data_IF_224087760977
#
_entry.id   IF_224087760977
#
_cell.length_a   1.000
_cell.length_b   1.000
_cell.length_c   1.000
_cell.angle_alpha   90.00
_cell.angle_beta   90.00
_cell.angle_gamma   90.00
#
_symmetry.space_group_name_H-M   'P 1'
#
loop_
_entity.id
_entity.type
_entity.pdbx_description
1 polymer ?
#
# COMPACT_ATOMS: atom_id res chain seq x y z
N UNK A 1 17.49 6.53 -13.15
CA UNK A 1 17.58 5.43 -12.02
C UNK A 1 16.62 4.49 -12.21
N UNK A 2 17.74 3.22 -12.38
CA UNK A 2 17.27 1.45 -13.10
C UNK A 2 17.15 0.87 -11.48
N UNK A 3 17.09 1.25 -10.24
CA UNK A 3 16.70 0.84 -8.95
C UNK A 3 16.39 -0.88 -8.89
N UNK A 4 15.16 -0.72 -10.02
CA UNK A 4 14.18 -1.87 -10.15
C UNK A 4 14.37 -2.55 -10.89
N UNK A 5 15.49 -2.47 -12.18
CA UNK A 5 15.52 -3.04 -13.25
C UNK A 5 15.22 -4.60 -13.36
N UNK A 6 14.62 -5.47 -13.82
CA UNK A 6 13.84 -6.58 -14.25
C UNK A 6 12.97 -6.65 -12.99
N UNK A 7 13.02 -6.38 -12.17
CA UNK A 7 11.81 -6.52 -11.03
C UNK A 7 10.32 -7.28 -11.41
N UNK A 8 9.80 -7.84 -10.28
CA UNK A 8 8.46 -7.88 -10.90
C UNK A 8 7.64 -7.45 -9.72
N UNK A 9 6.57 -6.46 -9.35
CA UNK A 9 5.86 -6.32 -8.07
C UNK A 9 4.71 -6.20 -8.84
N UNK A 10 4.03 -6.81 -7.10
CA UNK A 10 2.12 -6.37 -7.33
C UNK A 10 1.95 -5.20 -6.62
N UNK A 11 0.97 -4.92 -6.96
CA UNK A 11 0.02 -3.17 -6.32
C UNK A 11 -1.26 -3.56 -5.72
N UNK A 12 -1.70 -3.96 -4.67
CA UNK A 12 -2.84 -3.83 -4.63
C UNK A 12 -3.57 -2.28 -4.14
N UNK A 13 -4.58 -2.01 -4.80
CA UNK A 13 -4.45 -0.71 -4.86
C UNK A 13 -4.54 -0.22 -6.07
N UNK A 14 -3.98 -0.62 -7.05
CA UNK A 14 -3.11 -0.07 -7.96
C UNK A 14 -3.54 0.90 -8.99
N UNK A 15 -5.05 0.96 -9.26
CA UNK A 15 -5.47 1.69 -10.16
C UNK A 15 -5.58 3.15 -9.85
N UNK A 16 -5.24 3.87 -8.63
CA UNK A 16 -5.26 5.24 -8.06
C UNK A 16 -4.08 5.58 -7.33
N UNK A 17 -4.27 7.05 -6.72
CA UNK A 17 -3.72 7.30 -5.96
C UNK A 17 -2.48 6.81 -5.65
N UNK A 18 -1.68 6.97 -4.08
CA UNK A 18 -0.70 6.30 -3.74
C UNK A 18 -0.09 4.58 -4.35
N UNK A 19 -0.74 4.08 -4.58
CA UNK A 19 -1.15 2.94 -5.83
C UNK A 19 -0.68 2.65 -6.76
N UNK A 20 -1.11 4.06 -7.80
CA UNK A 20 -0.74 3.96 -9.09
C UNK A 20 0.67 5.22 -9.28
N UNK A 21 0.58 6.05 -8.36
CA UNK A 21 1.95 6.76 -8.22
C UNK A 21 3.19 5.68 -8.03
N UNK A 22 2.75 5.05 -7.00
CA UNK A 22 4.23 3.80 -7.00
C UNK A 22 3.87 2.86 -8.00
N UNK A 23 3.56 2.88 -9.17
CA UNK A 23 3.03 1.52 -9.99
C UNK A 23 3.90 2.18 -11.04
N UNK A 24 3.65 3.96 -10.89
CA UNK A 24 4.13 4.47 -11.92
C UNK A 24 5.71 4.64 -11.83
N UNK A 25 6.01 5.27 -10.69
CA UNK A 25 7.55 5.25 -10.10
C UNK A 25 8.41 4.07 -10.33
N UNK A 26 7.67 2.47 -10.05
CA UNK A 26 8.26 1.19 -10.14
C UNK A 26 8.86 0.98 -11.66
N UNK A 27 7.52 1.40 -12.35
CA UNK A 27 7.88 1.37 -14.03
C UNK A 27 9.35 2.16 -14.37
N UNK A 28 8.86 3.44 -14.14
CA UNK A 28 10.16 4.40 -14.36
C UNK A 28 11.63 4.03 -13.96
N UNK A 29 11.80 3.39 -12.69
CA UNK A 29 12.68 2.49 -12.34
C UNK A 29 13.18 0.97 -12.58
N UNK A 30 12.38 0.38 -13.70
CA UNK A 30 12.97 -0.66 -14.75
C UNK A 30 11.70 -1.67 -14.27
N UNK A 31 11.22 -1.71 -13.45
CA UNK A 31 10.52 -2.87 -12.91
C UNK A 31 9.26 -3.37 -13.89
N UNK A 32 8.45 -4.42 -13.41
CA UNK A 32 7.48 -4.72 -14.81
C UNK A 32 6.51 -4.89 -12.92
N UNK A 33 5.27 -4.46 -13.43
CA UNK A 33 3.91 -4.29 -12.03
C UNK A 33 2.52 -4.63 -12.50
N UNK A 34 2.06 -5.66 -11.93
CA UNK A 34 0.95 -6.03 -11.65
C UNK A 34 0.00 -5.46 -10.54
N UNK A 35 -1.07 -4.62 -11.78
CA UNK A 35 -1.94 -3.71 -10.69
C UNK A 35 -3.07 -4.58 -10.21
N UNK A 36 -3.44 -4.51 -8.83
CA UNK A 36 -4.62 -5.27 -8.27
C UNK A 36 -5.62 -4.43 -8.00
N UNK A 37 -6.84 -4.73 -8.25
CA UNK A 37 -8.12 -4.16 -7.75
C UNK A 37 -9.32 -3.75 -7.91
N UNK A 38 -10.10 -3.59 -7.70
CA UNK A 38 -11.85 -3.86 -7.82
C UNK A 38 -12.62 -3.29 -9.12
N UNK A 39 -12.40 -2.05 -9.31
CA UNK A 39 -12.63 -1.23 -10.64
C UNK A 39 -11.91 -1.75 -12.03
N UNK A 40 -12.65 -2.57 -12.84
CA UNK A 40 -12.16 -2.91 -14.17
C UNK A 40 -11.67 -1.71 -15.17
N UNK A 41 -12.68 -0.52 -15.47
CA UNK A 41 -12.67 1.26 -15.63
C UNK A 41 -11.41 1.51 -15.16
N UNK A 42 -11.06 1.81 -14.24
CA UNK A 42 -9.81 2.40 -13.52
C UNK A 42 -8.72 1.48 -13.64
N UNK A 43 -8.45 0.45 -13.09
CA UNK A 43 -7.53 -0.41 -13.92
C UNK A 43 -7.21 -0.67 -15.26
N UNK A 44 -7.93 -0.70 -16.13
CA UNK A 44 -7.42 -0.23 -17.82
C UNK A 44 -7.05 0.89 -18.15
N UNK A 45 -7.79 2.39 -17.44
CA UNK A 45 -7.31 3.73 -17.14
C UNK A 45 -5.91 3.90 -17.20
N UNK A 46 -5.91 3.25 -15.98
CA UNK A 46 -4.34 3.59 -15.40
C UNK A 46 -3.49 2.37 -16.25
N UNK A 47 -3.61 1.15 -16.36
CA UNK A 47 -2.49 0.15 -17.72
C UNK A 47 -2.20 1.55 -18.74
N UNK A 48 -3.51 2.04 -19.58
CA UNK A 48 -3.10 2.82 -20.92
C UNK A 48 -1.94 3.94 -20.33
N UNK A 49 -2.47 4.39 -19.14
CA UNK A 49 -1.04 5.17 -18.52
C UNK A 49 0.01 5.01 -18.37
N UNK A 50 0.20 3.70 -17.95
CA UNK A 50 1.45 2.75 -17.13
C UNK A 50 2.13 2.45 -18.26
N UNK A 51 1.33 2.00 -19.64
CA UNK A 51 2.54 1.40 -20.66
C UNK A 51 2.48 -0.07 -20.79
N UNK A 52 3.15 -0.44 -21.52
CA UNK A 52 3.72 -1.93 -21.64
C UNK A 52 3.93 -3.05 -20.49
N UNK A 53 5.00 -1.86 -19.47
CA UNK A 53 5.41 -2.94 -18.48
C UNK A 53 4.09 -3.22 -17.11
N UNK A 54 3.13 -2.84 -17.77
CA UNK A 54 2.33 -3.08 -16.75
C UNK A 54 0.72 -4.13 -16.98
N UNK A 55 0.38 -5.00 -15.91
CA UNK A 55 -0.74 -6.16 -15.83
C UNK A 55 -1.89 -4.87 -14.73
N UNK A 56 -2.72 -5.63 -15.16
CA UNK A 56 -4.14 -5.46 -14.90
C UNK A 56 -4.79 -6.80 -13.84
N UNK A 57 -4.68 -7.17 -13.02
CA UNK A 57 -6.01 -8.11 -12.89
C UNK A 57 -6.82 -7.86 -11.92
N UNK A 58 -8.51 -7.79 -11.99
CA UNK A 58 -9.28 -7.52 -11.51
C UNK A 58 -9.79 -7.89 -10.44
N UNK A 59 -10.23 -7.88 -9.31
CA UNK A 59 -10.68 -8.73 -7.98
C UNK A 59 -10.33 -7.37 -6.59
N UNK A 60 -10.57 -8.47 -5.67
CA UNK A 60 -10.51 -7.95 -4.49
C UNK A 60 -9.85 -8.72 -3.50
N UNK A 61 -8.65 -7.97 -2.60
CA UNK A 61 -7.89 -8.45 -1.60
C UNK A 61 -8.79 -9.19 -0.63
N UNK A 62 -10.13 -8.61 -0.13
CA UNK A 62 -10.90 -10.11 0.84
C UNK A 62 -11.32 -11.02 -0.09
N UNK A 63 -10.97 -11.74 -0.92
CA UNK A 63 -11.23 -12.53 -1.85
C UNK A 63 -9.99 -13.33 -2.20
N UNK A 64 -10.12 -14.62 -1.03
CA UNK A 64 -9.06 -15.66 -1.76
C UNK A 64 -9.03 -16.00 -3.15
N UNK A 65 -10.24 -16.32 -3.67
CA UNK A 65 -9.83 -17.11 -5.24
C UNK A 65 -9.22 -15.77 -5.76
N UNK A 66 -9.98 -14.62 -5.86
CA UNK A 66 -9.20 -13.49 -6.53
C UNK A 66 -7.59 -12.83 -6.34
N UNK A 67 -7.07 -12.84 -5.18
CA UNK A 67 -5.81 -13.02 -4.81
C UNK A 67 -4.52 -14.33 -5.54
N UNK A 68 -5.64 -15.80 -5.74
CA UNK A 68 -5.40 -16.59 -6.44
C UNK A 68 -5.02 -16.22 -7.54
N UNK A 69 -6.19 -15.96 -8.73
CA UNK A 69 -6.06 -15.45 -9.68
C UNK A 69 -4.91 -14.38 -9.99
N UNK A 70 -5.02 -13.42 -9.43
CA UNK A 70 -3.55 -12.82 -9.22
C UNK A 70 -1.94 -13.33 -9.40
N UNK A 71 -1.79 -14.25 -8.29
CA UNK A 71 -1.03 -14.54 -8.25
C UNK A 71 -0.23 -16.16 -9.52
N UNK A 72 -1.12 -16.42 -9.86
CA UNK A 72 -1.48 -17.44 -10.89
C UNK A 72 -0.86 -16.52 -12.28
N UNK A 73 -1.81 -15.36 -12.85
CA UNK A 73 -1.33 -14.45 -14.05
C UNK A 73 0.08 -14.25 -13.27
N UNK A 74 0.58 -13.70 -12.27
CA UNK A 74 2.12 -13.09 -11.58
C UNK A 74 3.32 -14.71 -12.10
N UNK A 75 2.65 -15.72 -11.93
CA UNK A 75 3.64 -16.96 -11.99
C UNK A 75 3.46 -17.18 -13.38
N UNK A 76 2.24 -17.08 -14.14
CA UNK A 76 2.45 -17.45 -15.74
C UNK A 76 3.07 -16.97 -16.51
N UNK A 77 3.30 -15.43 -16.41
CA UNK A 77 3.70 -14.30 -17.02
C UNK A 77 5.39 -13.95 -16.70
N UNK A 78 5.42 -13.93 -15.31
CA UNK A 78 7.28 -13.40 -14.88
C UNK A 78 7.34 -14.94 -13.99
N UNK A 79 6.98 -15.93 -13.64
CA UNK A 79 7.46 -16.73 -13.11
C UNK A 79 7.65 -16.78 -11.58
N UNK A 80 8.20 -15.59 -11.35
CA UNK A 80 8.49 -15.37 -9.51
C UNK A 80 8.71 -13.72 -9.66
N UNK A 81 8.45 -13.20 -8.23
CA UNK A 81 8.03 -11.74 -7.62
C UNK A 81 8.96 -11.35 -7.22
N UNK A 82 9.58 -10.17 -6.75
CA UNK A 82 10.04 -9.39 -5.82
C UNK A 82 9.99 -8.67 -5.37
N UNK A 83 8.67 -8.15 -5.49
CA UNK A 83 7.97 -7.29 -4.56
C UNK A 83 6.72 -7.01 -4.72
N UNK A 84 6.08 -6.80 -3.10
CA UNK A 84 4.96 -6.74 -2.96
C UNK A 84 4.83 -5.40 -2.26
N UNK A 85 3.61 -4.84 -2.66
CA UNK A 85 3.30 -3.47 -2.13
C UNK A 85 1.49 -3.77 -1.55
N UNK A 86 1.18 -4.01 -0.55
CA UNK A 86 -0.18 -4.43 -0.12
C UNK A 86 -1.12 -2.66 0.58
N UNK A 87 -1.34 -2.39 -0.63
CA UNK A 87 -1.35 -0.54 -0.82
C UNK A 87 -3.35 -0.81 -0.18
N UNK A 88 -3.99 -1.84 -0.83
CA UNK A 88 -5.11 -1.40 -0.44
C UNK A 88 -6.23 -1.54 0.23
N UNK A 89 -6.83 -0.21 0.59
CA UNK A 89 -7.35 -0.12 2.02
C UNK A 89 -8.72 0.70 2.05
N UNK A 90 -8.98 0.58 2.79
CA UNK A 90 -10.23 1.52 3.03
C UNK A 90 -10.50 2.49 4.25
N UNK A 91 -10.84 3.51 4.31
CA UNK A 91 -11.04 4.20 5.62
C UNK A 91 -12.52 4.92 5.49
N UNK A 92 -13.24 4.55 6.25
CA UNK A 92 -14.46 5.67 6.48
C UNK A 92 -14.63 6.28 7.75
N UNK A 93 -15.06 7.13 8.22
CA UNK A 93 -15.23 7.70 9.10
C UNK A 93 -16.55 7.73 10.06
N UNK A 94 -16.68 6.77 11.36
CA UNK A 94 -17.76 6.82 12.32
C UNK A 94 -17.40 6.89 13.78
N UNK A 95 -17.92 8.05 14.44
CA UNK A 95 -18.06 8.86 15.48
C UNK A 95 -17.94 7.38 16.64
N UNK A 96 -17.29 7.38 17.82
CA UNK A 96 -17.59 6.45 18.93
C UNK A 96 -19.12 6.29 19.60
N UNK A 97 -19.50 5.30 19.59
CA UNK A 97 -20.98 5.28 19.85
C UNK A 97 -21.93 4.56 18.44
N UNK A 98 -21.41 5.53 17.34
CA UNK A 98 -21.84 4.87 16.03
C UNK A 98 -21.02 4.00 14.84
N UNK A 99 -20.18 3.11 15.54
CA UNK A 99 -19.65 2.04 14.96
C UNK A 99 -20.52 0.84 15.07
N UNK A 100 -20.67 0.48 13.92
CA UNK A 100 -21.65 -1.05 13.89
C UNK A 100 -20.41 -2.42 13.75
N UNK A 101 -20.91 -3.24 13.64
CA UNK A 101 -20.48 -4.44 13.55
C UNK A 101 -19.82 -4.56 11.73
N UNK A 102 -20.52 -4.60 10.60
CA UNK A 102 -20.12 -4.01 9.08
C UNK A 102 -19.43 -2.83 8.96
N UNK A 103 -19.22 -1.83 9.67
CA UNK A 103 -18.17 -1.02 9.84
C UNK A 103 -16.58 -1.59 10.01
N UNK A 104 -16.92 -2.45 11.23
CA UNK A 104 -15.79 -3.06 11.78
C UNK A 104 -15.40 -4.07 10.59
N UNK A 105 -15.88 -4.81 10.03
CA UNK A 105 -15.77 -6.00 9.21
C UNK A 105 -15.42 -5.41 7.52
N UNK A 106 -15.80 -4.26 7.13
CA UNK A 106 -15.47 -4.12 5.83
C UNK A 106 -14.27 -3.43 5.91
N UNK A 107 -13.94 -2.70 7.01
CA UNK A 107 -11.90 -2.62 7.50
C UNK A 107 -11.54 -2.89 7.85
N UNK A 108 -11.52 -4.22 8.16
CA UNK A 108 -10.66 -5.47 9.06
C UNK A 108 -10.51 -6.40 7.66
N UNK A 109 -11.60 -6.12 7.28
CA UNK A 109 -11.09 -7.46 5.86
C UNK A 109 -10.51 -7.17 4.90
N UNK A 110 -10.40 -5.63 4.48
CA UNK A 110 -9.82 -4.93 3.63
C UNK A 110 -8.39 -4.77 4.21
N UNK A 111 -8.35 -4.03 5.45
CA UNK A 111 -7.18 -3.27 5.25
C UNK A 111 -6.32 -4.39 6.43
N UNK A 112 -6.90 -5.53 7.36
CA UNK A 112 -5.83 -6.35 8.20
C UNK A 112 -6.03 -7.81 7.32
N UNK A 113 -7.19 -8.62 7.03
CA UNK A 113 -7.21 -10.15 5.91
C UNK A 113 -6.81 -9.86 4.95
N UNK A 114 -6.73 -9.01 4.23
CA UNK A 114 -6.75 -8.76 2.56
C UNK A 114 -4.98 -8.47 2.56
N UNK A 115 -4.82 -7.49 3.71
CA UNK A 115 -3.44 -7.46 3.43
C UNK A 115 -2.54 -8.64 4.00
N UNK A 116 -3.05 -9.65 5.08
CA UNK A 116 -2.39 -10.70 5.23
C UNK A 116 -2.57 -11.90 4.06
N UNK A 117 -3.24 -11.96 3.43
CA UNK A 117 -3.82 -12.56 2.40
C UNK A 117 -2.99 -12.32 0.86
N UNK A 118 -2.74 -11.28 0.83
CA UNK A 118 -1.97 -10.45 -0.04
C UNK A 118 -0.64 -11.14 -0.19
N UNK A 119 -0.26 -10.97 1.00
CA UNK A 119 1.06 -11.34 1.67
C UNK A 119 1.68 -12.83 1.55
N UNK A 120 0.81 -13.46 2.53
CA UNK A 120 1.10 -14.93 2.12
C UNK A 120 0.67 -16.09 0.89
N UNK A 121 0.18 -15.11 0.22
CA UNK A 121 -0.03 -15.83 -1.21
C UNK A 121 0.75 -15.32 -2.35
N UNK A 122 1.80 -14.74 -1.84
CA UNK A 122 2.58 -14.37 -2.87
C UNK A 122 4.11 -14.81 -2.35
N UNK A 123 4.22 -14.99 -1.37
CA UNK A 123 5.56 -15.76 -0.57
C UNK A 123 5.83 -17.10 -1.26
N UNK A 124 4.95 -18.02 -2.26
CA UNK A 124 5.37 -18.85 -3.18
C UNK A 124 6.42 -18.59 -4.44
N UNK A 125 5.96 -17.02 -4.19
CA UNK A 125 6.79 -16.73 -5.65
C UNK A 125 8.26 -15.76 -5.62
N UNK A 126 7.96 -15.83 -3.95
CA UNK A 126 9.07 -14.77 -3.05
C UNK A 126 10.06 -15.68 -3.64
N UNK A 127 11.66 -14.85 -3.30
CA UNK A 127 12.90 -15.33 -2.69
C UNK A 127 13.97 -14.47 -2.43
N UNK A 128 15.25 -15.09 -2.11
CA UNK A 128 16.16 -14.14 -1.59
C UNK A 128 15.93 -12.54 -2.44
N UNK A 129 16.09 -11.59 -1.13
CA UNK A 129 16.05 -10.01 -1.65
C UNK A 129 14.69 -9.33 -1.83
N UNK A 130 13.69 -10.44 -1.24
CA UNK A 130 12.43 -10.09 -1.84
C UNK A 130 11.87 -8.52 -1.21
N UNK A 131 11.41 -8.10 -1.44
CA UNK A 131 10.49 -6.70 -0.33
C UNK A 131 9.36 -6.98 -0.40
N UNK A 132 9.04 -6.82 0.91
CA UNK A 132 7.25 -6.66 1.58
C UNK A 132 7.10 -5.24 2.03
N UNK A 133 6.38 -4.33 1.42
CA UNK A 133 5.59 -3.00 1.73
C UNK A 133 4.06 -2.55 2.34
N UNK A 134 3.78 -2.87 3.03
CA UNK A 134 3.04 -2.47 3.82
C UNK A 134 2.36 -0.84 4.33
N UNK A 135 0.77 -1.04 3.81
CA UNK A 135 0.29 0.68 3.79
C UNK A 135 0.17 0.69 5.11
N UNK A 136 0.68 1.64 6.00
CA UNK A 136 0.71 1.84 7.36
C UNK A 136 -0.21 3.14 7.28
N UNK A 137 -0.02 4.03 7.77
CA UNK A 137 -0.80 5.82 7.96
C UNK A 137 -0.39 6.47 9.55
N UNK A 138 -0.50 7.49 9.44
CA UNK A 138 -0.13 8.47 10.42
C UNK A 138 -1.24 8.13 11.61
N UNK A 139 -2.46 7.96 11.31
CA UNK A 139 -3.46 7.33 11.80
C UNK A 139 -3.61 6.30 12.85
N UNK A 140 -2.47 5.08 12.46
CA UNK A 140 -1.62 4.02 13.31
C UNK A 140 -1.11 4.53 14.79
N UNK A 141 -0.66 5.49 14.76
CA UNK A 141 0.50 6.11 15.39
C UNK A 141 -0.22 7.24 16.40
N UNK A 142 -1.05 7.98 15.94
CA UNK A 142 -2.03 9.48 16.65
C UNK A 142 -3.83 9.18 16.33
N UNK A 143 -4.12 9.43 17.38
CA UNK A 143 -5.64 9.66 17.36
C UNK A 143 -6.12 10.66 16.69
N UNK A 144 -7.27 10.28 16.31
CA UNK A 144 -7.86 11.48 15.22
C UNK A 144 -9.35 10.69 15.38
N UNK A 145 -10.23 11.68 15.76
CA UNK A 145 -11.79 11.71 15.87
C UNK A 145 -12.33 10.96 14.55
N UNK A 146 -13.26 10.13 14.98
CA UNK A 146 -14.07 9.02 14.18
C UNK A 146 -13.15 8.24 13.17
N UNK A 147 -12.10 7.68 13.73
CA UNK A 147 -11.34 7.02 13.15
C UNK A 147 -10.96 5.38 13.91
N UNK A 148 -11.56 5.28 14.91
CA UNK A 148 -11.23 3.85 15.36
C UNK A 148 -11.17 2.30 15.03
N UNK A 149 -12.03 2.31 13.96
CA UNK A 149 -11.58 1.20 13.23
C UNK A 149 -10.68 1.07 12.49
N UNK A 150 -10.30 2.31 11.46
CA UNK A 150 -8.94 2.48 10.14
C UNK A 150 -8.05 2.57 11.54
N UNK A 151 -7.88 3.06 12.43
CA UNK A 151 -6.51 3.71 12.86
C UNK A 151 -5.97 2.36 14.06
N UNK A 152 -6.96 1.77 14.41
CA UNK A 152 -6.82 0.21 14.52
C UNK A 152 -6.11 -0.95 13.82
N UNK A 153 -6.97 -1.05 12.33
CA UNK A 153 -6.88 -1.78 11.66
C UNK A 153 -4.97 -1.08 10.87
N UNK A 154 -4.77 -0.18 10.96
CA UNK A 154 -3.57 0.51 10.54
C UNK A 154 -2.45 0.20 11.83
N UNK A 155 -2.53 0.56 13.15
CA UNK A 155 -1.58 -0.26 13.76
C UNK A 155 -1.22 -1.90 14.23
N UNK A 156 -2.21 -2.48 13.71
CA UNK A 156 -2.35 -4.02 13.45
C UNK A 156 -1.34 -4.14 12.09
N UNK A 157 -1.49 -3.49 11.10
CA UNK A 157 -0.81 -3.66 9.71
C UNK A 157 0.92 -3.26 10.39
N UNK A 158 0.90 -2.32 11.23
CA UNK A 158 2.14 -1.93 11.69
C UNK A 158 3.06 -3.30 12.51
N UNK A 159 2.00 -3.73 13.23
CA UNK A 159 2.66 -4.45 14.24
C UNK A 159 2.85 -6.21 13.26
N UNK A 160 1.98 -6.34 12.20
CA UNK A 160 2.13 -7.31 11.17
C UNK A 160 3.19 -7.25 10.87
N UNK A 161 4.17 -6.52 9.97
CA UNK A 161 5.37 -5.97 10.02
C UNK A 161 6.53 -6.63 10.82
N UNK A 162 6.47 -6.10 11.95
CA UNK A 162 7.20 -7.01 13.00
C UNK A 162 7.39 -8.25 13.65
N UNK A 163 6.15 -8.80 13.52
CA UNK A 163 5.84 -10.43 13.41
C UNK A 163 6.49 -11.22 12.45
N UNK A 164 6.35 -10.60 11.09
CA UNK A 164 6.51 -11.32 9.60
C UNK A 164 8.38 -11.38 9.23
N UNK A 165 8.53 -10.77 9.97
CA UNK A 165 9.76 -9.95 9.68
C UNK A 165 11.29 -11.21 10.69
N UNK A 166 10.06 -11.68 11.78
CA UNK A 166 10.78 -12.95 12.56
C UNK A 166 10.50 -14.05 11.61
N UNK A 167 9.17 -14.14 11.34
CA UNK A 167 9.13 -15.38 10.69
C UNK A 167 9.26 -15.67 9.15
N UNK A 168 10.01 -14.67 8.63
CA UNK A 168 11.03 -14.54 7.57
C UNK A 168 11.82 -14.66 7.73
N UNK A 169 12.76 -15.09 9.03
CA UNK A 169 14.22 -14.79 9.16
C UNK A 169 14.81 -15.88 8.18
N UNK A 170 15.96 -15.50 8.00
CA UNK A 170 16.71 -16.08 6.82
C UNK A 170 16.48 -16.58 5.59
N UNK A 171 15.34 -15.54 5.03
CA UNK A 171 14.98 -15.83 3.66
C UNK A 171 15.39 -15.15 2.94
N UNK A 172 15.72 -13.97 3.73
CA UNK A 172 16.54 -12.47 2.74
C UNK A 172 15.18 -11.94 2.20
N UNK A 173 14.03 -12.20 2.61
CA UNK A 173 12.85 -11.30 2.49
C UNK A 173 12.51 -10.09 3.36
N UNK A 174 12.53 -8.95 3.19
CA UNK A 174 12.06 -7.42 4.31
C UNK A 174 10.75 -7.34 4.12
N UNK A 175 10.05 -7.10 5.14
CA UNK A 175 9.29 -6.15 5.27
C UNK A 175 9.19 -4.92 6.29
N UNK A 176 8.44 -3.97 5.47
CA UNK A 176 8.48 -2.85 5.96
C UNK A 176 7.20 -2.09 6.04
N UNK A 177 6.49 -1.04 6.98
CA UNK A 177 5.49 -0.30 6.78
C UNK A 177 6.29 0.75 6.20
N UNK A 178 4.85 1.42 4.95
CA UNK A 178 4.97 3.03 4.87
C UNK A 178 3.75 3.70 4.90
N UNK A 179 4.20 4.67 5.84
CA UNK A 179 2.94 5.16 7.01
C UNK A 179 2.69 6.63 6.61
N UNK A 180 1.70 6.71 4.81
CA UNK A 180 1.73 7.80 4.42
C UNK A 180 1.01 9.25 5.61
N UNK A 181 1.17 10.11 5.55
CA UNK A 181 0.19 11.57 6.01
C UNK A 181 -0.95 11.81 4.96
N UNK A 182 -1.39 13.09 5.29
CA UNK A 182 -2.70 13.71 4.72
C UNK A 182 -1.96 13.34 3.15
N UNK A 183 -2.45 12.90 1.98
CA UNK A 183 -2.04 13.03 0.54
C UNK A 183 -3.01 13.18 -0.14
N UNK A 184 -2.68 13.78 -1.20
CA UNK A 184 -4.27 14.72 -2.26
C UNK A 184 -4.24 13.67 -3.06
N UNK A 185 -4.97 12.38 -2.92
CA UNK A 185 -5.40 11.96 -3.82
C UNK A 185 -6.53 12.23 -4.01
N UNK A 186 -7.32 11.67 -5.35
CA UNK A 186 -8.32 12.20 -5.97
C UNK A 186 -9.81 11.91 -5.00
N UNK A 187 -9.55 10.88 -4.58
CA UNK A 187 -10.62 10.32 -3.49
C UNK A 187 -10.50 11.21 -2.22
N UNK A 188 -9.16 11.50 -1.46
CA UNK A 188 -9.30 12.03 -0.51
C UNK A 188 -9.56 13.86 -1.12
N UNK A 189 -9.27 14.61 -2.16
CA UNK A 189 -9.55 15.44 -2.87
C UNK A 189 -11.29 15.76 -2.93
N UNK A 190 -12.12 14.68 -3.53
CA UNK A 190 -13.25 14.38 -3.63
C UNK A 190 -14.15 14.45 -1.83
N UNK A 191 -13.54 13.54 -1.34
CA UNK A 191 -14.23 13.27 -0.25
C UNK A 191 -13.92 14.69 1.03
N UNK A 192 -12.90 15.34 0.52
CA UNK A 192 -12.36 16.57 2.04
C UNK A 192 -12.47 18.17 1.21
N UNK A 193 -13.19 18.11 0.14
CA UNK A 193 -13.35 19.55 -0.23
C UNK A 193 -11.95 20.36 -0.18
N UNK A 194 -12.17 21.63 -0.75
CA UNK A 194 -10.81 22.65 -0.53
C UNK A 194 -10.49 23.20 1.21
N UNK A 195 -11.50 22.88 1.57
CA UNK A 195 -11.57 23.58 3.31
C UNK A 195 -11.45 22.64 4.16
N UNK A 196 -11.53 20.77 4.21
CA UNK A 196 -10.73 19.96 4.48
C UNK A 196 -9.35 19.46 3.56
N UNK A 197 -9.22 20.02 2.62
CA UNK A 197 -7.85 19.37 2.41
C UNK A 197 -6.92 20.69 3.28
N UNK A 198 -7.04 22.03 3.57
CA UNK A 198 -6.41 23.47 4.18
C UNK A 198 -6.29 22.52 5.93
N UNK A 199 -7.57 22.09 6.33
CA UNK A 199 -7.35 21.66 7.37
C UNK A 199 -6.18 20.28 7.92
N UNK A 200 -6.39 19.38 6.99
CA UNK A 200 -5.48 18.48 6.71
C UNK A 200 -4.00 19.04 6.64
N UNK A 201 -3.84 19.91 5.55
CA UNK A 201 -2.35 20.36 5.39
C UNK A 201 -1.83 21.76 6.56
N UNK A 202 -2.63 22.30 7.23
CA UNK A 202 -2.38 22.98 8.39
C UNK A 202 -2.04 22.35 9.42
N UNK A 203 -2.51 20.82 9.50
CA UNK A 203 -1.99 19.86 10.78
C UNK A 203 -0.01 19.43 10.67
N UNK A 204 -0.34 19.52 9.06
CA UNK A 204 1.47 19.02 9.00
C UNK A 204 2.25 20.33 8.79
N UNK A 205 3.32 19.75 9.69
CA UNK A 205 4.63 21.24 9.95
C UNK A 205 5.14 21.59 8.80
N UNK A 206 5.05 20.63 7.71
CA UNK A 206 5.36 20.77 5.88
C UNK A 206 4.06 21.91 5.69
N UNK A 207 2.52 22.15 6.12
CA UNK A 207 1.72 23.43 5.60
C UNK A 207 1.04 22.53 4.40
N UNK A 208 1.09 21.35 4.17
CA UNK A 208 0.71 20.99 2.65
C UNK A 208 -0.09 19.58 2.95
N UNK A 209 -1.09 18.70 2.45
CA UNK A 209 -0.52 17.80 2.01
C UNK A 209 0.05 17.17 0.84
N UNK A 210 0.71 15.57 0.78
CA UNK A 210 1.28 14.98 0.13
C UNK A 210 1.45 15.21 -1.57
N UNK A 211 1.99 14.77 -2.12
CA UNK A 211 1.79 14.39 -3.86
C UNK A 211 2.10 13.08 -3.32
N UNK A 212 0.84 12.40 -4.06
CA UNK A 212 1.14 11.02 -4.12
C UNK A 212 2.13 10.52 -4.67
N UNK A 213 2.82 10.93 -5.68
CA UNK A 213 4.31 10.54 -6.51
C UNK A 213 5.70 10.72 -5.34
N UNK A 214 5.37 11.54 -3.99
CA UNK A 214 6.15 11.76 -2.98
C UNK A 214 6.40 10.14 -2.14
N UNK A 215 5.01 10.10 -2.03
CA UNK A 215 4.60 8.35 -1.34
C UNK A 215 5.10 7.17 -2.24
N UNK A 216 4.91 7.12 -3.69
CA UNK A 216 5.65 6.29 -4.40
C UNK A 216 7.25 6.53 -4.37
N UNK A 217 7.91 7.71 -3.98
CA UNK A 217 9.40 7.66 -4.00
C UNK A 217 10.08 6.67 -3.16
N UNK A 218 8.94 6.83 -1.63
CA UNK A 218 9.71 6.13 -0.67
C UNK A 218 8.88 4.69 -1.05
N UNK A 219 8.21 4.38 -1.19
CA UNK A 219 7.75 3.11 -1.86
C UNK A 219 8.86 2.49 -2.71
N UNK A 220 9.21 3.24 -3.79
CA UNK A 220 10.27 2.76 -4.84
C UNK A 220 11.76 2.48 -4.08
N UNK A 221 12.17 3.15 -2.70
CA UNK A 221 13.16 3.35 -1.94
C UNK A 221 12.86 1.18 -1.27
N UNK A 222 11.90 1.52 -0.67
CA UNK A 222 11.66 0.40 -0.05
C UNK A 222 11.76 -0.86 -1.18
N UNK A 223 11.50 -0.74 -2.19
CA UNK A 223 11.45 -1.55 -2.92
C UNK A 223 12.31 -2.09 -3.25
N UNK A 224 13.78 -1.40 -3.47
CA UNK A 224 14.88 -1.71 -4.07
C UNK A 224 16.33 -1.67 -3.02
N UNK A 225 17.57 -2.06 -3.87
CA UNK A 225 18.58 -2.57 -2.74
C UNK A 225 19.19 -1.38 -1.61
N UNK A 226 18.69 0.02 -1.97
CA UNK A 226 18.80 0.74 -1.11
C UNK A 226 18.73 0.96 0.34
N UNK A 227 17.50 0.18 0.44
CA UNK A 227 16.51 -0.37 1.95
C UNK A 227 17.22 -2.03 2.23
N UNK A 228 18.15 -2.55 1.86
CA UNK A 228 18.73 -3.62 2.12
C UNK A 228 18.77 -4.20 3.23
N UNK A 229 18.92 -3.24 4.21
CA UNK A 229 19.20 -3.53 5.81
C UNK A 229 18.05 -2.97 6.64
N UNK A 230 17.02 -2.91 6.23
CA UNK A 230 15.67 -2.58 6.80
C UNK A 230 14.69 -3.35 6.63
N UNK A 231 14.08 -4.04 7.71
CA UNK A 231 13.08 -4.65 7.42
C UNK A 231 12.32 -4.56 9.11
N UNK A 232 10.87 -4.59 9.19
CA UNK A 232 11.01 -4.33 10.59
C UNK A 232 10.31 -2.67 10.64
N UNK A 233 10.57 -1.95 9.66
CA UNK A 233 10.50 -0.79 9.92
C UNK A 233 9.30 0.35 9.71
N UNK A 234 9.24 1.19 10.38
CA UNK A 234 7.79 1.88 9.86
C UNK A 234 8.29 2.99 9.29
N UNK A 235 8.01 3.84 8.13
CA UNK A 235 8.88 5.02 7.60
C UNK A 235 7.65 6.05 7.56
N UNK A 236 7.58 6.88 8.01
CA UNK A 236 6.52 7.63 8.38
C UNK A 236 6.72 8.82 7.52
N UNK A 237 5.64 8.83 5.70
CA UNK A 237 6.21 10.17 5.05
C UNK A 237 4.93 10.81 5.41
N UNK A 238 4.62 11.81 6.13
CA UNK A 238 3.37 12.12 6.75
C UNK A 238 3.82 13.71 6.91
N UNK A 239 4.81 14.52 6.58
CA UNK A 239 4.96 15.98 6.48
C UNK A 239 5.22 16.70 7.98
N UNK A 240 5.10 15.32 8.98
CA UNK A 240 5.79 15.75 10.35
C UNK A 240 4.69 15.42 11.29
N UNK A 241 3.70 15.45 11.00
CA UNK A 241 1.75 15.39 11.15
C UNK A 241 2.75 14.23 12.66
N UNK A 242 2.68 13.07 12.61
CA UNK A 242 2.51 12.42 13.78
C UNK A 242 4.18 12.08 14.37
N UNK A 243 5.22 13.00 14.43
CA UNK A 243 6.35 12.54 14.68
C UNK A 243 6.48 14.12 16.01
N UNK A 244 6.01 14.72 16.22
CA UNK A 244 5.53 16.13 16.99
C UNK A 244 4.50 15.81 17.92
#
# INVERSE_FOLDING_TARGET
MNRLNGKTAVITGGATGIGLAAARRFIEEGAFVFIFGRRQEALAAAVAKLGPSARAVEGSVSSLPDLDRLYAAVKAERGTLDVVFANAGVGSQLALGKITAEHIDETFDTNVKGTIFTVQKALPLMGKGGSIILTGSSAGTTGAPAMSAYSASKAAVRNLARTWAEDLKGTGIRVNVLSPGPTATELAKEALGEEGQKVFASRTPLQRMADPAEIGAVAAFLASSDSSFMTASEVAVDGGLAQL
#
